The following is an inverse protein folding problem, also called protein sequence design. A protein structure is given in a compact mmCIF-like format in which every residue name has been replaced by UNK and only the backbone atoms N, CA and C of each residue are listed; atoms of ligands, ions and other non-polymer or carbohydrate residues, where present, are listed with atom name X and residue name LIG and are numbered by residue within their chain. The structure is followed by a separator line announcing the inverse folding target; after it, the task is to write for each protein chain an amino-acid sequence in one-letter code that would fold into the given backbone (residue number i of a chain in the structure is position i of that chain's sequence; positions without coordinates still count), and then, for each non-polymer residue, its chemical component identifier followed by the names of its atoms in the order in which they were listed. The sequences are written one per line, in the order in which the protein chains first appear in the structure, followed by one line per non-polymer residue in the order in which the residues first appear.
data_IF_159457537305
#
_entry.id   IF_159457537305
#
_cell.length_a   1.000
_cell.length_b   1.000
_cell.length_c   1.000
_cell.angle_alpha   90.00
_cell.angle_beta   90.00
_cell.angle_gamma   90.00
#
_symmetry.space_group_name_H-M   'P 1'
#
loop_
_entity.id
_entity.type
_entity.pdbx_description
1 polymer ?
#
# COMPACT_ATOMS: atom_id res chain seq x y z
N UNK A 1 10.11 15.44 43.14
CA UNK A 1 9.60 15.44 42.24
C UNK A 1 9.84 14.40 41.01
N UNK A 2 9.49 13.00 41.49
CA UNK A 2 10.07 12.22 40.16
C UNK A 2 8.83 12.08 39.28
N UNK A 3 9.32 12.16 37.94
CA UNK A 3 8.86 11.73 36.47
C UNK A 3 8.11 10.76 36.95
N UNK A 4 6.89 10.71 36.21
CA UNK A 4 6.09 9.15 35.66
C UNK A 4 6.73 8.59 35.24
N UNK A 5 6.73 6.99 35.48
CA UNK A 5 7.62 5.94 34.56
C UNK A 5 6.72 5.94 32.91
N UNK A 6 7.07 6.77 31.96
CA UNK A 6 6.60 6.61 30.95
C UNK A 6 6.34 4.49 30.61
N UNK A 7 4.89 4.62 30.57
CA UNK A 7 3.98 3.19 30.21
C UNK A 7 5.02 2.72 29.03
N UNK A 8 6.04 1.86 29.40
CA UNK A 8 6.29 0.73 28.57
C UNK A 8 5.48 -0.08 27.67
N UNK A 9 4.92 0.52 26.23
CA UNK A 9 4.04 0.38 25.35
C UNK A 9 3.66 -1.34 25.63
N UNK A 10 2.58 -1.53 26.03
CA UNK A 10 2.72 -3.11 26.26
C UNK A 10 2.95 -4.23 25.01
N UNK A 11 4.19 -4.84 25.53
CA UNK A 11 4.52 -5.72 24.19
C UNK A 11 3.64 -6.98 23.68
N UNK A 12 3.48 -6.80 21.99
CA UNK A 12 2.29 -7.50 22.08
C UNK A 12 2.78 -9.64 21.93
N UNK A 13 1.48 -9.47 22.34
CA UNK A 13 1.29 -11.49 22.35
C UNK A 13 0.67 -12.02 21.29
N UNK A 14 2.19 -12.35 20.60
CA UNK A 14 1.99 -13.22 19.24
C UNK A 14 1.75 -14.79 19.38
N UNK A 15 1.86 -15.36 20.82
CA UNK A 15 1.01 -16.58 20.70
C UNK A 15 -0.46 -16.76 21.16
N UNK A 16 -0.63 -15.37 21.56
CA UNK A 16 -2.29 -15.01 21.17
C UNK A 16 -2.90 -14.90 19.79
N UNK A 17 -2.23 -13.99 19.16
CA UNK A 17 -2.20 -13.37 17.78
C UNK A 17 -2.49 -14.83 17.05
N UNK A 18 -1.26 -15.64 16.78
CA UNK A 18 -0.98 -17.01 16.35
C UNK A 18 -2.44 -18.15 16.65
N UNK A 19 -3.31 -18.11 17.85
CA UNK A 19 -4.30 -18.53 18.06
C UNK A 19 -5.60 -18.17 17.52
N UNK A 20 -5.90 -16.60 17.29
CA UNK A 20 -6.70 -16.18 17.25
C UNK A 20 -6.68 -16.12 15.28
N UNK A 21 -5.15 -15.87 14.81
CA UNK A 21 -5.60 -16.41 13.41
C UNK A 21 -5.62 -17.78 12.97
N UNK A 22 -5.13 -18.89 13.67
CA UNK A 22 -5.69 -20.11 13.45
C UNK A 22 -7.08 -20.78 13.46
N UNK A 23 -7.35 -20.03 14.60
CA UNK A 23 -9.42 -19.68 14.74
C UNK A 23 -9.82 -19.23 13.71
N UNK A 24 -9.53 -18.44 13.18
CA UNK A 24 -9.81 -17.31 12.17
C UNK A 24 -9.60 -18.47 10.47
N UNK A 25 -8.69 -19.22 10.53
CA UNK A 25 -8.10 -19.83 9.11
C UNK A 25 -9.44 -20.78 9.03
N UNK A 26 -9.61 -21.64 10.01
CA UNK A 26 -10.45 -22.65 10.05
C UNK A 26 -11.86 -22.43 9.82
N UNK A 27 -11.82 -21.20 10.40
CA UNK A 27 -13.67 -20.46 10.35
C UNK A 27 -14.07 -20.04 9.03
N UNK A 28 -12.51 -20.07 8.33
CA UNK A 28 -13.30 -19.47 6.10
C UNK A 28 -12.55 -20.44 5.86
N UNK A 29 -12.13 -21.62 5.96
CA UNK A 29 -11.63 -23.00 5.44
C UNK A 29 -10.67 -22.96 4.50
N UNK A 30 -9.65 -22.23 5.48
CA UNK A 30 -8.42 -22.07 5.13
C UNK A 30 -7.47 -23.03 5.67
N UNK A 31 -6.57 -23.24 5.27
CA UNK A 31 -5.22 -24.06 6.06
C UNK A 31 -4.33 -23.20 6.93
N UNK A 32 -4.77 -23.56 8.04
CA UNK A 32 -3.57 -22.56 9.52
C UNK A 32 -2.29 -22.91 9.10
N UNK A 33 -1.90 -24.07 8.35
CA UNK A 33 -0.02 -24.30 8.33
C UNK A 33 -0.29 -23.51 7.38
N UNK A 34 -0.59 -22.99 5.81
CA UNK A 34 -1.00 -22.38 5.11
C UNK A 34 -0.99 -20.84 5.00
N UNK A 35 -1.69 -20.49 5.90
CA UNK A 35 -1.80 -19.11 6.63
C UNK A 35 -0.63 -18.54 7.02
N UNK A 36 -0.30 -19.65 8.44
CA UNK A 36 0.75 -19.36 9.41
C UNK A 36 2.15 -19.65 8.89
N UNK A 37 2.60 -20.03 7.79
CA UNK A 37 3.93 -20.64 7.32
C UNK A 37 5.10 -19.79 7.68
N UNK A 38 5.38 -19.93 8.12
CA UNK A 38 7.41 -19.02 8.24
C UNK A 38 7.67 -18.60 7.08
N UNK A 39 7.29 -18.70 5.55
CA UNK A 39 7.46 -18.34 4.17
C UNK A 39 6.77 -17.29 4.03
N UNK A 40 5.78 -17.05 4.71
CA UNK A 40 4.69 -16.43 4.22
C UNK A 40 4.68 -15.19 5.16
N UNK A 41 5.06 -15.65 6.78
CA UNK A 41 4.96 -14.47 7.55
C UNK A 41 6.68 -13.98 7.29
N UNK A 42 7.67 -14.21 6.88
CA UNK A 42 9.15 -14.12 6.28
C UNK A 42 8.64 -12.79 5.00
N UNK A 43 7.83 -13.28 4.25
CA UNK A 43 7.88 -12.36 2.80
C UNK A 43 6.62 -11.31 3.43
N UNK A 44 5.81 -11.47 4.44
CA UNK A 44 4.81 -9.78 4.92
C UNK A 44 6.14 -9.40 6.06
N UNK A 45 6.76 -9.82 6.96
CA UNK A 45 7.43 -9.09 8.11
C UNK A 45 8.84 -8.80 7.75
N UNK A 46 9.59 -9.22 6.68
CA UNK A 46 10.98 -9.24 6.42
C UNK A 46 11.63 -10.07 7.62
N UNK A 47 11.18 -10.62 8.07
CA UNK A 47 12.21 -11.45 9.13
C UNK A 47 12.54 -12.68 8.36
N UNK A 48 13.77 -13.24 8.30
CA UNK A 48 14.02 -14.38 8.10
C UNK A 48 13.25 -15.85 8.50
N UNK A 49 12.98 -16.58 7.63
CA UNK A 49 11.92 -17.79 7.61
C UNK A 49 12.23 -18.34 9.02
N UNK A 50 13.48 -19.15 9.47
CA UNK A 50 14.22 -19.89 10.40
C UNK A 50 13.94 -19.25 11.83
N UNK A 51 13.73 -17.69 12.08
CA UNK A 51 13.88 -17.15 13.09
C UNK A 51 12.46 -16.42 12.84
N UNK A 52 11.51 -16.57 12.19
CA UNK A 52 9.83 -16.43 12.66
C UNK A 52 8.99 -17.10 13.46
N UNK A 53 9.65 -18.81 13.68
CA UNK A 53 9.03 -19.60 14.66
C UNK A 53 9.58 -18.47 16.37
N UNK A 54 10.95 -18.58 16.31
CA UNK A 54 11.35 -18.18 17.81
C UNK A 54 11.02 -16.73 18.36
N UNK A 55 10.67 -15.94 17.10
CA UNK A 55 10.20 -14.60 17.60
C UNK A 55 8.46 -14.52 17.80
N UNK A 56 7.81 -15.37 17.00
CA UNK A 56 6.77 -15.56 17.76
C UNK A 56 6.07 -16.26 18.82
N UNK A 57 7.11 -17.54 19.25
CA UNK A 57 7.25 -17.89 20.77
C UNK A 57 8.03 -17.19 21.49
N UNK A 58 8.31 -15.64 21.11
CA UNK A 58 8.86 -14.71 21.87
C UNK A 58 10.58 -14.99 22.95
N UNK A 59 10.92 -16.09 22.02
CA UNK A 59 12.54 -16.41 22.21
C UNK A 59 13.92 -15.98 21.53
N UNK A 60 12.83 -15.06 20.45
CA UNK A 60 14.23 -14.81 19.26
C UNK A 60 15.11 -13.47 20.10
N UNK A 61 16.39 -13.81 19.84
CA UNK A 61 16.96 -12.26 20.18
C UNK A 61 17.31 -11.27 19.35
N UNK A 62 16.59 -10.02 19.58
CA UNK A 62 16.99 -8.89 18.50
C UNK A 62 18.05 -8.89 17.82
N UNK A 63 18.09 -8.52 16.47
CA UNK A 63 18.81 -8.16 15.70
C UNK A 63 19.35 -6.94 15.38
N UNK A 64 20.47 -6.08 15.55
CA UNK A 64 20.81 -5.03 15.78
C UNK A 64 20.11 -4.49 14.11
N UNK A 65 19.79 -3.17 14.12
CA UNK A 65 18.94 -2.12 13.60
C UNK A 65 19.30 -2.61 11.63
N UNK A 66 21.08 -2.60 11.97
CA UNK A 66 21.48 -2.16 10.27
C UNK A 66 21.30 -3.30 9.51
N UNK A 67 21.71 -4.45 10.47
CA UNK A 67 21.38 -5.85 9.86
C UNK A 67 20.12 -5.85 9.65
N UNK A 68 18.96 -5.89 10.69
CA UNK A 68 18.09 -6.11 9.97
C UNK A 68 17.22 -5.49 8.82
N UNK A 69 17.66 -4.01 9.01
CA UNK A 69 17.28 -2.78 7.83
C UNK A 69 17.67 -3.50 6.06
N UNK A 70 18.92 -3.80 6.71
CA UNK A 70 19.99 -4.32 5.37
C UNK A 70 19.36 -5.95 4.72
N UNK A 71 18.89 -6.96 5.85
CA UNK A 71 18.60 -7.97 5.37
C UNK A 71 16.97 -7.93 5.14
N UNK A 72 16.57 -7.06 5.26
CA UNK A 72 14.83 -6.99 4.97
C UNK A 72 15.14 -6.03 3.71
N UNK A 73 15.61 -5.30 3.31
CA UNK A 73 15.83 -4.68 2.04
C UNK A 73 16.58 -5.82 1.14
N UNK A 74 17.13 -6.69 1.59
CA UNK A 74 17.61 -7.93 0.28
C UNK A 74 15.97 -8.61 0.16
N UNK A 75 15.58 -8.72 1.10
CA UNK A 75 14.65 -9.63 0.97
C UNK A 75 13.30 -9.22 0.11
N UNK A 76 13.47 -8.16 0.09
CA UNK A 76 12.74 -7.08 -1.16
C UNK A 76 13.18 -7.12 -2.33
N UNK A 77 14.34 -6.94 -2.41
CA UNK A 77 14.62 -7.02 -3.74
C UNK A 77 14.96 -8.53 -4.37
N UNK A 78 15.09 -9.76 -3.24
CA UNK A 78 14.75 -10.81 -3.83
C UNK A 78 13.60 -11.50 -3.67
N UNK A 79 12.45 -11.28 -3.26
CA UNK A 79 10.68 -11.37 -3.59
C UNK A 79 10.21 -10.88 -4.20
N UNK A 80 10.38 -9.65 -4.75
CA UNK A 80 9.67 -8.52 -5.40
C UNK A 80 10.17 -7.81 -6.44
N UNK A 81 10.71 -8.85 -7.54
CA UNK A 81 11.22 -8.47 -8.48
C UNK A 81 10.26 -7.88 -9.68
N UNK A 82 11.33 -7.47 -11.08
CA UNK A 82 9.94 -6.64 -12.12
C UNK A 82 9.58 -7.75 -12.92
N UNK A 83 8.95 -7.00 -13.98
CA UNK A 83 7.78 -7.46 -15.06
C UNK A 83 9.02 -9.26 -15.73
N UNK A 84 10.33 -9.34 -15.52
CA UNK A 84 11.12 -10.19 -16.65
C UNK A 84 11.54 -11.08 -15.03
N UNK A 85 11.41 -11.16 -13.83
CA UNK A 85 11.63 -11.83 -12.81
C UNK A 85 13.52 -11.13 -12.38
N UNK A 86 13.89 -9.74 -12.50
CA UNK A 86 15.17 -9.78 -12.11
C UNK A 86 15.12 -8.72 -10.77
N UNK A 87 16.03 -8.69 -10.15
CA UNK A 87 15.70 -7.77 -9.21
C UNK A 87 15.96 -5.89 -9.72
N UNK A 88 15.20 -5.42 -9.17
CA UNK A 88 15.03 -3.87 -9.61
C UNK A 88 16.53 -3.47 -8.68
N UNK A 89 17.10 -2.70 -9.85
CA UNK A 89 18.33 -1.66 -10.20
C UNK A 89 18.15 -0.71 -8.77
N UNK A 90 18.99 -0.42 -8.02
CA UNK A 90 19.29 0.64 -6.86
C UNK A 90 19.09 1.96 -7.63
N UNK A 91 18.88 2.21 -8.35
CA UNK A 91 18.34 3.26 -9.21
C UNK A 91 17.22 3.87 -9.75
N UNK A 92 16.43 2.65 -10.13
CA UNK A 92 15.22 2.67 -10.14
C UNK A 92 14.45 2.45 -9.39
N UNK A 93 15.24 2.17 -8.36
CA UNK A 93 14.55 1.90 -6.85
C UNK A 93 14.56 3.71 -6.16
N UNK A 94 15.40 4.19 -6.49
CA UNK A 94 15.53 5.64 -6.01
C UNK A 94 14.88 6.46 -6.70
N UNK A 95 14.99 6.46 -8.28
CA UNK A 95 13.98 7.17 -9.06
C UNK A 95 12.75 7.29 -8.62
N UNK A 96 11.76 6.49 -7.88
CA UNK A 96 10.26 6.44 -7.40
C UNK A 96 10.19 7.60 -6.44
N UNK A 97 11.42 7.97 -5.70
CA UNK A 97 10.92 8.43 -4.54
C UNK A 97 12.27 9.73 -4.76
N UNK A 98 12.52 10.55 -6.04
CA UNK A 98 12.82 11.47 -6.48
C UNK A 98 14.83 11.97 -6.00
N UNK A 99 14.90 10.55 -5.59
CA UNK A 99 16.97 9.89 -4.95
C UNK A 99 17.71 9.55 -5.95
N UNK A 100 18.93 10.16 -5.67
CA UNK A 100 19.50 9.56 -6.59
C UNK A 100 20.24 8.36 -6.10
N UNK A 101 20.47 7.44 -7.30
CA UNK A 101 20.39 5.75 -7.24
C UNK A 101 21.50 5.36 -6.03
N UNK A 102 22.36 6.13 -5.93
CA UNK A 102 24.06 6.28 -5.24
C UNK A 102 23.29 6.02 -3.93
N UNK A 103 22.68 6.65 -3.22
CA UNK A 103 22.07 6.63 -2.41
C UNK A 103 21.22 5.60 -1.40
N UNK A 104 20.86 4.39 -2.34
CA UNK A 104 20.70 3.24 -1.68
C UNK A 104 22.14 2.22 -1.18
N UNK A 105 23.25 2.85 -1.60
CA UNK A 105 24.46 2.15 -1.73
C UNK A 105 24.90 1.25 -0.64
N UNK A 106 24.98 2.20 0.38
CA UNK A 106 25.51 1.91 1.90
C UNK A 106 24.20 0.85 2.55
N UNK A 107 22.66 0.87 1.78
CA UNK A 107 21.70 0.28 2.37
C UNK A 107 21.97 -1.38 2.16
N UNK A 108 22.19 -1.18 0.65
CA UNK A 108 22.56 -2.57 0.04
C UNK A 108 23.66 -2.98 0.41
N UNK A 109 24.58 -2.76 0.77
CA UNK A 109 25.90 -3.41 1.05
C UNK A 109 26.17 -3.51 2.50
N UNK A 110 25.02 -2.70 3.64
CA UNK A 110 24.51 -3.10 4.64
C UNK A 110 25.86 -2.34 5.88
N UNK A 111 26.30 -1.28 5.14
CA UNK A 111 27.36 -0.30 5.48
C UNK A 111 26.63 0.97 6.43
N UNK A 112 25.01 0.86 5.99
CA UNK A 112 24.31 1.87 6.26
C UNK A 112 23.30 2.18 6.44
N UNK A 113 22.37 3.11 7.15
CA UNK A 113 21.01 2.98 7.18
C UNK A 113 20.36 4.28 6.32
N UNK A 114 19.59 3.95 5.90
CA UNK A 114 18.71 5.16 4.90
C UNK A 114 18.09 6.12 5.80
N UNK A 115 17.85 7.42 5.53
CA UNK A 115 17.50 7.96 5.66
C UNK A 115 15.98 8.12 5.75
N UNK A 116 15.26 8.64 6.68
CA UNK A 116 13.82 8.24 6.96
C UNK A 116 12.91 8.11 5.61
N UNK A 117 13.09 9.53 4.89
CA UNK A 117 12.43 9.84 3.55
C UNK A 117 12.58 8.51 2.42
N UNK A 118 14.22 7.83 2.32
CA UNK A 118 14.27 6.80 1.92
C UNK A 118 13.73 5.97 1.96
N UNK A 119 13.86 5.64 3.24
CA UNK A 119 12.98 3.76 4.06
C UNK A 119 11.54 3.76 3.62
N UNK A 120 10.70 5.31 3.67
CA UNK A 120 9.66 5.44 3.34
C UNK A 120 9.23 5.49 1.96
N UNK A 121 10.57 5.46 1.44
CA UNK A 121 9.93 5.78 -0.73
C UNK A 121 10.13 4.01 -0.63
N UNK A 122 11.47 3.29 -0.70
CA UNK A 122 11.88 2.03 -0.45
C UNK A 122 10.13 1.41 -0.26
N UNK A 123 10.37 1.49 0.97
CA UNK A 123 8.75 0.42 1.28
C UNK A 123 7.46 1.06 0.52
N UNK A 124 7.13 1.92 0.08
CA UNK A 124 6.01 2.23 -0.93
C UNK A 124 6.06 1.59 -2.46
N UNK A 125 7.71 1.82 -2.57
CA UNK A 125 7.99 0.99 -4.35
C UNK A 125 7.76 -0.37 -4.11
N UNK A 126 7.82 -0.92 -3.22
CA UNK A 126 7.82 -2.45 -3.28
C UNK A 126 6.64 -2.28 -2.50
N UNK A 127 5.54 -1.98 -2.09
CA UNK A 127 4.13 -2.12 -1.49
C UNK A 127 4.02 -2.87 -0.82
N UNK A 128 4.88 -2.58 0.60
CA UNK A 128 4.83 -2.76 2.15
C UNK A 128 4.74 -1.74 2.86
N UNK A 129 3.99 -2.08 4.06
CA UNK A 129 3.62 -1.23 4.98
C UNK A 129 4.82 -0.21 5.62
N UNK A 130 4.48 0.99 6.27
CA UNK A 130 5.59 1.75 6.74
C UNK A 130 5.47 1.40 8.33
N UNK A 131 7.40 1.05 7.97
CA UNK A 131 8.15 0.85 9.17
C UNK A 131 8.86 -0.80 8.91
N UNK A 132 8.12 -1.23 7.42
CA UNK A 132 8.87 -2.23 7.27
C UNK A 132 10.07 -2.54 7.01
N UNK A 133 10.94 -1.58 7.13
CA UNK A 133 12.28 -1.65 7.32
C UNK A 133 12.70 -1.18 8.61
N UNK A 134 11.86 -0.36 9.47
CA UNK A 134 12.43 -0.10 10.83
C UNK A 134 12.15 -1.10 11.95
N UNK A 135 11.21 -1.83 11.83
CA UNK A 135 10.13 -2.17 13.32
C UNK A 135 11.16 -3.23 13.34
N UNK A 136 11.18 -3.59 14.96
CA UNK A 136 11.77 -4.89 15.72
C UNK A 136 11.25 -5.95 14.95
N UNK A 137 11.95 -7.42 14.85
CA UNK A 137 11.14 -8.54 14.78
C UNK A 137 10.10 -9.14 15.20
N UNK A 138 9.21 -8.31 16.43
CA UNK A 138 8.41 -8.61 16.89
C UNK A 138 7.04 -8.11 16.40
N UNK A 139 7.31 -6.81 16.92
CA UNK A 139 6.33 -6.13 16.23
C UNK A 139 6.08 -6.16 14.07
N UNK A 140 7.00 -6.47 13.85
CA UNK A 140 7.12 -6.84 12.13
C UNK A 140 6.03 -7.99 12.04
N UNK A 141 6.64 -9.48 12.90
CA UNK A 141 5.79 -10.36 12.91
C UNK A 141 4.64 -9.93 13.39
N UNK A 142 3.91 -9.26 13.99
CA UNK A 142 2.82 -8.90 14.70
C UNK A 142 2.13 -8.49 13.40
N UNK A 143 2.42 -7.48 12.66
CA UNK A 143 2.10 -6.86 11.52
C UNK A 143 1.69 -8.11 10.09
N UNK A 144 2.77 -9.13 10.03
CA UNK A 144 2.73 -10.37 9.32
C UNK A 144 1.08 -11.24 9.61
N UNK A 145 1.42 -11.37 11.22
CA UNK A 145 0.50 -12.16 11.69
C UNK A 145 -1.16 -11.35 11.33
N UNK A 146 -1.18 -10.37 11.47
CA UNK A 146 -2.41 -9.39 11.28
C UNK A 146 -2.60 -9.30 9.78
N UNK A 147 -1.39 -8.74 8.95
CA UNK A 147 -1.84 -9.63 7.35
C UNK A 147 -2.03 -10.42 6.65
N UNK A 148 -1.77 -11.60 7.25
CA UNK A 148 -2.01 -13.53 7.21
C UNK A 148 -3.65 -13.12 7.82
N UNK A 149 -4.02 -12.77 9.05
CA UNK A 149 -5.56 -12.99 9.39
C UNK A 149 -6.61 -11.68 8.07
N UNK A 150 -5.63 -10.81 7.67
CA UNK A 150 -6.67 -10.12 6.65
C UNK A 150 -7.11 -10.81 5.18
N UNK A 151 -8.45 -11.68 5.37
CA UNK A 151 -9.59 -11.26 5.11
C UNK A 151 -10.02 -10.44 6.55
N UNK A 152 -9.51 -10.56 7.94
CA UNK A 152 -9.83 -9.66 8.52
C UNK A 152 -8.86 -8.58 9.81
N UNK A 153 -8.56 -7.32 9.45
CA UNK A 153 -7.59 -6.57 10.15
C UNK A 153 -7.69 -6.89 12.06
N UNK A 154 -7.14 -6.32 12.72
CA UNK A 154 -6.78 -6.41 14.33
C UNK A 154 -7.78 -5.17 14.69
N UNK A 155 -8.93 -4.93 14.87
CA UNK A 155 -10.11 -3.93 14.79
C UNK A 155 -9.65 -2.80 15.43
N UNK A 156 -7.83 -2.42 15.68
CA UNK A 156 -7.27 -0.77 16.03
C UNK A 156 -6.97 -0.29 14.47
N UNK A 157 -6.41 -0.92 13.47
CA UNK A 157 -6.28 -0.25 12.53
C UNK A 157 -7.49 0.00 11.16
N UNK A 158 -8.40 -0.96 12.04
CA UNK A 158 -9.89 -0.53 11.18
C UNK A 158 -10.62 0.51 11.63
N UNK A 159 -10.34 0.90 13.20
CA UNK A 159 -10.80 2.03 13.72
C UNK A 159 -10.18 3.39 12.97
N UNK A 160 -8.84 3.14 13.66
CA UNK A 160 -8.31 4.48 12.78
C UNK A 160 -8.67 4.73 11.40
N UNK A 161 -8.16 3.58 10.27
CA UNK A 161 -9.01 3.96 9.25
C UNK A 161 -10.67 4.47 8.94
N UNK A 162 -11.70 4.25 9.76
CA UNK A 162 -12.63 4.48 10.00
C UNK A 162 -12.54 5.80 10.59
N UNK A 163 -11.42 6.25 11.38
CA UNK A 163 -11.49 7.07 12.17
C UNK A 163 -11.05 8.20 11.04
N UNK A 164 -10.29 7.78 10.13
CA UNK A 164 -9.92 8.82 9.13
C UNK A 164 -11.16 9.19 8.21
N UNK A 165 -11.37 8.95 7.79
CA UNK A 165 -12.70 8.38 6.74
C UNK A 165 -14.33 9.10 7.05
N UNK A 166 -14.14 9.42 8.95
CA UNK A 166 -15.71 9.33 9.96
C UNK A 166 -15.21 10.83 9.84
N UNK A 167 -13.86 10.74 10.52
CA UNK A 167 -13.88 12.09 11.61
C UNK A 167 -14.36 11.90 12.93
N UNK A 168 -14.45 10.76 13.24
CA UNK A 168 -15.06 10.00 14.61
C UNK A 168 -14.09 9.74 15.19
N UNK A 169 -13.85 9.41 16.66
CA UNK A 169 -12.89 9.17 17.55
C UNK A 169 -13.30 7.66 17.13
N UNK A 170 -12.06 6.99 17.63
CA UNK A 170 -11.80 5.22 17.92
C UNK A 170 -13.52 4.80 18.98
N UNK A 171 -13.71 5.79 19.46
CA UNK A 171 -14.36 5.33 20.64
C UNK A 171 -16.11 5.68 20.30
N UNK A 172 -15.77 6.60 19.54
CA UNK A 172 -17.47 7.05 19.17
C UNK A 172 -18.08 6.48 18.05
N UNK A 173 -16.44 5.56 17.41
CA UNK A 173 -17.28 4.22 16.09
C UNK A 173 -17.29 3.06 17.06
N UNK A 174 -16.65 2.40 17.79
CA UNK A 174 -17.01 1.90 18.83
C UNK A 174 -18.53 1.56 19.36
N UNK A 175 -19.02 2.68 20.01
CA UNK A 175 -20.07 2.83 20.64
C UNK A 175 -21.05 2.88 19.05
N UNK A 176 -21.04 3.81 18.66
CA UNK A 176 -21.93 3.76 17.28
C UNK A 176 -22.04 1.98 16.33
N UNK A 177 -21.15 1.64 16.11
CA UNK A 177 -21.22 -0.28 15.92
C UNK A 177 -21.57 -1.06 16.97
N UNK A 178 -21.68 -0.65 18.24
CA UNK A 178 -22.84 -1.50 19.38
C UNK A 178 -24.18 -0.35 19.10
N UNK A 179 -24.42 0.10 18.42
CA UNK A 179 -25.88 0.60 18.55
C UNK A 179 -25.85 1.63 19.09
N UNK A 180 -25.17 2.41 20.38
CA UNK A 180 -24.94 3.88 21.15
C UNK A 180 -24.70 4.63 20.42
N UNK A 181 -24.79 5.37 19.76
CA UNK A 181 -23.29 6.59 18.98
C UNK A 181 -23.93 7.77 19.91
N UNK A 182 -22.50 8.38 20.05
CA UNK A 182 -22.78 9.46 20.78
C UNK A 182 -23.52 10.43 20.52
N UNK A 183 -24.11 11.56 20.53
CA UNK A 183 -25.06 12.26 20.89
C UNK A 183 -24.88 13.81 21.01
N UNK A 184 -23.28 14.12 20.18
CA UNK A 184 -23.07 15.25 20.19
C UNK A 184 -23.65 16.48 19.49
N UNK A 185 -23.59 17.75 20.19
CA UNK A 185 -24.77 18.73 20.09
C UNK A 185 -23.96 19.05 18.23
N UNK A 186 -24.78 18.77 16.74
CA UNK A 186 -24.06 19.39 15.52
C UNK A 186 -22.99 20.21 15.36
N UNK A 187 -23.38 21.58 15.77
CA UNK A 187 -22.04 22.51 16.14
C UNK A 187 -20.84 21.50 16.50
N UNK A 188 -20.76 20.91 17.73
CA UNK A 188 -19.61 20.65 17.86
C UNK A 188 -19.12 19.38 17.26
N UNK A 189 -19.91 18.60 16.87
CA UNK A 189 -19.61 16.91 15.55
C UNK A 189 -19.03 18.01 14.72
N UNK A 190 -19.74 19.10 13.48
CA UNK A 190 -19.34 19.77 12.51
C UNK A 190 -17.84 20.40 13.02
N UNK A 191 -17.81 20.96 14.29
CA UNK A 191 -16.15 21.38 14.90
C UNK A 191 -14.88 20.44 14.55
N UNK A 192 -15.40 19.31 15.09
CA UNK A 192 -14.45 18.55 15.66
C UNK A 192 -13.63 17.64 14.08
N UNK A 193 -14.94 17.37 13.44
CA UNK A 193 -15.03 16.81 12.22
C UNK A 193 -14.56 17.90 10.94
N UNK A 194 -14.57 18.99 11.15
CA UNK A 194 -13.29 20.03 10.59
C UNK A 194 -11.76 20.00 11.19
N UNK A 195 -11.60 20.08 12.61
CA UNK A 195 -10.43 19.99 12.96
C UNK A 195 -9.84 18.89 12.76
N UNK A 196 -10.83 17.67 12.61
CA UNK A 196 -10.00 16.25 12.02
C UNK A 196 -9.19 16.08 10.98
N UNK A 197 -10.29 16.98 9.65
CA UNK A 197 -9.65 16.54 8.52
C UNK A 197 -8.63 17.41 8.00
N UNK A 198 -8.53 19.12 8.76
CA UNK A 198 -7.19 19.66 9.10
C UNK A 198 -5.85 19.00 9.98
N UNK A 199 -6.11 18.19 10.62
CA UNK A 199 -5.10 17.40 11.37
C UNK A 199 -4.58 16.25 10.59
N UNK A 200 -5.90 15.28 9.41
CA UNK A 200 -5.07 14.11 9.07
C UNK A 200 -4.93 14.57 7.17
N UNK A 201 -5.13 15.26 6.72
CA UNK A 201 -4.96 15.83 5.34
C UNK A 201 -4.43 17.09 5.73
N UNK A 202 -3.05 16.94 5.55
CA UNK A 202 -1.70 18.32 5.60
C UNK A 202 -1.36 18.56 4.63
N UNK A 203 -0.63 19.30 4.48
CA UNK A 203 -0.10 20.02 3.01
C UNK A 203 1.17 19.19 2.97
N UNK A 204 2.14 19.17 1.91
CA UNK A 204 3.23 18.53 1.54
C UNK A 204 4.42 18.54 2.68
N UNK A 205 4.61 19.95 3.32
CA UNK A 205 5.30 20.39 4.51
C UNK A 205 4.86 19.80 5.75
N UNK A 206 3.58 19.26 5.99
CA UNK A 206 3.03 18.63 6.76
C UNK A 206 2.69 19.32 7.75
N UNK A 207 2.46 21.02 7.72
CA UNK A 207 1.63 21.73 8.23
C UNK A 207 0.01 21.81 7.70
N UNK A 208 -1.28 22.10 8.79
CA UNK A 208 -2.24 21.92 8.09
C UNK A 208 -2.67 23.01 7.40
N UNK A 209 -3.17 22.99 6.29
CA UNK A 209 -4.13 23.92 5.72
C UNK A 209 -4.78 25.14 6.02
N UNK A 210 -4.51 26.28 5.47
CA UNK A 210 -4.73 27.51 6.10
C UNK A 210 -5.97 27.89 5.81
N UNK A 211 -6.64 28.76 6.89
CA UNK A 211 -8.12 28.69 6.85
C UNK A 211 -8.38 29.61 5.89
N UNK A 212 -7.65 30.74 5.21
CA UNK A 212 -7.49 31.31 3.75
C UNK A 212 -7.54 29.90 2.74
N UNK A 213 -6.49 29.45 2.54
CA UNK A 213 -6.03 28.60 1.40
C UNK A 213 -8.29 27.64 1.60
N UNK A 214 -8.19 26.96 2.47
CA UNK A 214 -9.55 26.48 1.97
C UNK A 214 -10.96 27.22 1.63
N UNK A 215 -10.96 28.64 2.35
CA UNK A 215 -11.81 30.19 1.70
C UNK A 215 -11.55 30.16 0.22
N UNK A 216 -10.44 30.43 -0.21
CA UNK A 216 -10.66 30.57 -2.09
C UNK A 216 -10.63 29.74 -2.30
N UNK A 217 -10.55 27.83 -1.97
CA UNK A 217 -10.74 27.04 -3.04
C UNK A 217 -12.51 26.96 -3.55
N UNK A 218 -12.97 28.36 -2.69
CA UNK A 218 -14.83 28.12 -3.06
C UNK A 218 -15.59 29.26 -2.63
N UNK A 219 -14.72 30.60 -2.63
CA UNK A 219 -14.61 31.92 -3.15
C UNK A 219 -15.73 32.41 -1.81
N UNK A 220 -15.30 31.57 -0.32
CA UNK A 220 -15.75 32.20 0.53
C UNK A 220 -14.88 33.47 1.16
N UNK A 221 -15.44 34.38 2.14
CA UNK A 221 -14.93 35.22 3.16
C UNK A 221 -14.27 33.95 4.40
N UNK A 222 -12.89 34.04 4.83
CA UNK A 222 -12.39 33.67 5.55
C UNK A 222 -13.25 33.58 6.92
N UNK A 223 -13.79 34.80 7.74
CA UNK A 223 -14.51 34.86 9.13
C UNK A 223 -15.38 33.63 9.11
N UNK A 224 -16.20 32.98 8.41
CA UNK A 224 -16.94 32.04 9.03
C UNK A 224 -15.86 30.71 8.76
N UNK A 225 -15.28 29.98 8.29
CA UNK A 225 -14.31 29.53 8.72
C UNK A 225 -13.33 29.86 9.99
N UNK A 226 -13.39 30.94 10.45
CA UNK A 226 -12.58 31.14 11.76
C UNK A 226 -13.38 30.73 13.11
N UNK A 227 -14.73 31.01 12.59
CA UNK A 227 -15.89 30.91 13.64
C UNK A 227 -15.92 29.39 13.80
N UNK A 228 -16.12 28.43 12.62
CA UNK A 228 -16.08 26.64 12.55
C UNK A 228 -14.70 26.59 13.43
N UNK A 229 -13.76 26.87 12.95
CA UNK A 229 -12.30 26.63 13.60
C UNK A 229 -12.57 26.37 15.40
N UNK A 230 -13.54 27.83 15.37
CA UNK A 230 -13.23 27.80 16.92
C UNK A 230 -14.43 27.43 17.49
N UNK A 231 -15.41 26.64 17.12
CA UNK A 231 -16.16 26.09 17.71
C UNK A 231 -17.59 26.80 17.77
N UNK A 232 -18.03 27.99 17.32
CA UNK A 232 -18.82 29.67 17.35
C UNK A 232 -19.61 29.74 16.40
N UNK A 233 -19.59 28.90 14.99
CA UNK A 233 -20.54 28.54 14.07
C UNK A 233 -20.44 27.17 12.99
N UNK A 234 -21.74 27.20 12.51
CA UNK A 234 -21.90 25.94 11.94
C UNK A 234 -21.28 26.81 10.06
N UNK A 235 -20.73 25.79 9.22
CA UNK A 235 -21.08 26.47 8.28
C UNK A 235 -22.17 26.60 7.15
N UNK A 236 -22.34 27.18 6.46
CA UNK A 236 -23.00 27.12 5.60
C UNK A 236 -23.16 26.39 4.41
N UNK A 237 -24.39 25.34 3.87
CA UNK A 237 -24.22 24.89 2.78
C UNK A 237 -23.29 24.36 1.75
N UNK A 238 -23.07 25.70 1.36
CA UNK A 238 -22.22 26.25 0.02
C UNK A 238 -20.85 25.96 0.56
N UNK A 239 -20.90 26.47 2.06
CA UNK A 239 -19.25 26.29 2.52
C UNK A 239 -18.77 24.96 3.13
N UNK A 240 -20.11 24.35 3.43
CA UNK A 240 -19.55 22.95 3.29
C UNK A 240 -19.06 22.31 2.34
N UNK A 241 -20.23 21.79 1.57
CA UNK A 241 -19.81 21.52 0.25
C UNK A 241 -18.52 22.13 -0.12
N UNK A 242 -17.85 23.21 -0.12
CA UNK A 242 -16.66 23.51 -0.56
C UNK A 242 -15.20 22.95 0.45
N UNK A 243 -15.93 22.81 1.84
CA UNK A 243 -14.78 22.21 2.39
C UNK A 243 -14.73 20.87 2.11
N UNK A 244 -15.74 20.19 2.01
CA UNK A 244 -15.58 18.51 1.25
C UNK A 244 -15.23 18.61 0.36
N UNK A 245 -15.06 19.20 -0.72
CA UNK A 245 -14.28 19.23 -2.40
C UNK A 245 -13.10 19.29 -1.80
N UNK A 246 -12.57 20.36 -1.11
CA UNK A 246 -11.42 20.66 -1.16
C UNK A 246 -10.18 19.72 -0.21
N UNK A 247 -11.16 18.86 0.87
CA UNK A 247 -10.41 17.73 1.23
C UNK A 247 -10.62 16.65 0.46
N UNK A 248 -11.02 16.57 -0.55
CA UNK A 248 -11.63 15.12 -1.38
C UNK A 248 -12.63 14.33 -0.52
N UNK A 249 -13.24 15.07 0.05
CA UNK A 249 -14.11 13.96 1.13
C UNK A 249 -16.06 13.92 0.46
N UNK A 250 -16.06 12.83 0.96
CA UNK A 250 -17.90 12.72 0.74
C UNK A 250 -18.44 13.84 1.01
N UNK A 251 -19.65 13.88 0.13
CA UNK A 251 -20.92 14.77 0.05
C UNK A 251 -22.16 14.07 1.31
N UNK A 252 -21.36 15.40 2.60
CA UNK A 252 -22.43 15.39 3.77
C UNK A 252 -21.14 14.37 5.10
N UNK A 253 -20.13 14.66 4.87
CA UNK A 253 -18.84 14.33 5.60
C UNK A 253 -19.16 15.39 7.23
N UNK A 254 -19.43 16.64 6.97
CA UNK A 254 -19.63 17.49 8.29
C UNK A 254 -20.84 16.91 9.07
N UNK A 255 -21.92 16.85 7.94
CA UNK A 255 -23.19 17.08 8.43
C UNK A 255 -23.68 16.02 8.97
N UNK A 256 -23.51 14.76 8.12
CA UNK A 256 -23.75 13.47 8.51
C UNK A 256 -23.82 12.89 9.73
N UNK A 257 -24.73 12.11 10.86
CA UNK A 257 -24.35 11.35 11.72
C UNK A 257 -23.38 10.38 11.69
N UNK A 258 -23.43 9.93 13.25
CA UNK A 258 -22.52 9.08 13.43
C UNK A 258 -22.80 7.39 12.79
N UNK A 259 -24.19 7.13 12.49
CA UNK A 259 -24.20 5.92 12.00
C UNK A 259 -24.14 6.10 10.57
N UNK A 260 -24.36 7.27 9.82
CA UNK A 260 -24.51 7.73 8.58
C UNK A 260 -23.41 7.87 7.84
N UNK A 261 -22.46 8.48 8.98
CA UNK A 261 -20.95 8.68 8.54
C UNK A 261 -19.98 6.95 8.74
N UNK A 262 -20.47 6.52 9.43
CA UNK A 262 -19.86 5.00 9.64
C UNK A 262 -20.33 3.72 8.56
N UNK A 263 -21.52 3.64 8.40
CA UNK A 263 -22.14 3.35 7.09
C UNK A 263 -21.56 3.65 5.16
N UNK A 264 -21.57 5.08 5.45
CA UNK A 264 -20.76 5.58 4.18
C UNK A 264 -19.40 4.95 3.87
N UNK A 265 -18.81 5.07 5.44
CA UNK A 265 -17.01 4.32 5.48
C UNK A 265 -16.83 3.10 5.10
N UNK A 266 -17.95 2.23 5.55
CA UNK A 266 -18.11 0.76 5.34
C UNK A 266 -18.11 0.42 3.86
N UNK A 267 -19.44 1.18 3.21
CA UNK A 267 -19.77 0.37 1.91
C UNK A 267 -18.38 1.02 0.90
N UNK A 268 -17.65 2.04 1.21
CA UNK A 268 -15.91 2.91 0.31
C UNK A 268 -15.38 1.57 0.50
N UNK A 269 -15.40 1.14 2.11
CA UNK A 269 -14.22 -0.40 2.27
C UNK A 269 -15.03 -1.39 1.50
N UNK A 270 -16.16 -2.15 1.17
CA UNK A 270 -16.87 -2.63 0.44
C UNK A 270 -16.77 -2.60 -0.63
N UNK A 271 -16.83 -1.51 -1.27
CA UNK A 271 -16.50 -1.85 -2.78
C UNK A 271 -14.87 -1.68 -3.00
N UNK A 272 -13.90 -0.91 -2.16
CA UNK A 272 -12.60 -1.49 -2.62
C UNK A 272 -12.24 -3.03 -2.07
N UNK A 273 -12.53 -3.59 -1.30
CA UNK A 273 -12.47 -5.19 -1.02
C UNK A 273 -13.38 -5.29 -2.15
N UNK A 274 -14.61 -5.72 -3.23
CA UNK A 274 -14.75 -5.63 -3.93
C UNK A 274 -13.80 -5.68 -5.13
N UNK A 275 -13.37 -4.49 -5.46
CA UNK A 275 -12.53 -4.78 -6.61
C UNK A 275 -11.37 -5.07 -6.54
N UNK A 276 -10.93 -5.22 -5.33
CA UNK A 276 -9.33 -5.94 -5.35
C UNK A 276 -9.52 -7.81 -5.44
N UNK A 277 -11.28 -8.38 -5.35
CA UNK A 277 -11.38 -9.09 -5.41
C UNK A 277 -11.97 -9.65 -6.49
N UNK A 278 -12.47 -8.49 -7.42
CA UNK A 278 -12.86 -8.60 -8.79
C UNK A 278 -11.57 -8.42 -9.68
N UNK A 279 -10.50 -8.41 -8.98
CA UNK A 279 -8.96 -7.97 -9.95
C UNK A 279 -8.40 -8.95 -9.97
N UNK A 280 -8.86 -9.86 -8.57
CA UNK A 280 -8.12 -11.58 -8.66
C UNK A 280 -8.69 -12.37 -8.86
N UNK A 281 -9.86 -12.21 -9.14
CA UNK A 281 -10.40 -13.13 -9.92
C UNK A 281 -10.84 -12.85 -11.51
N UNK A 282 -10.09 -11.85 -11.89
CA UNK A 282 -9.92 -12.30 -13.75
C UNK A 282 -9.16 -11.38 -14.31
N UNK A 283 -7.91 -11.38 -14.02
CA UNK A 283 -6.78 -10.95 -14.24
C UNK A 283 -6.89 -10.38 -15.83
N UNK A 284 -7.35 -11.32 -16.63
CA UNK A 284 -7.79 -10.52 -18.40
C UNK A 284 -8.42 -9.60 -18.10
N UNK A 285 -9.19 -9.15 -17.13
CA UNK A 285 -10.46 -8.22 -17.70
C UNK A 285 -9.87 -6.72 -16.36
N UNK A 286 -9.00 -6.93 -15.87
CA UNK A 286 -8.00 -6.17 -15.39
C UNK A 286 -7.26 -5.35 -16.28
N UNK A 287 -6.28 -6.04 -17.55
CA UNK A 287 -5.88 -6.02 -18.45
C UNK A 287 -6.67 -5.46 -19.38
N UNK A 288 -7.88 -5.90 -19.95
CA UNK A 288 -8.62 -5.29 -20.66
C UNK A 288 -9.14 -3.49 -20.12
N UNK A 289 -9.56 -3.33 -18.63
CA UNK A 289 -9.82 -1.95 -18.49
C UNK A 289 -8.32 -1.21 -18.12
N UNK A 290 -7.47 -1.48 -17.80
CA UNK A 290 -6.01 -0.61 -17.59
C UNK A 290 -5.72 -0.06 -19.23
N UNK A 291 -5.93 -0.66 -20.45
CA UNK A 291 -5.10 -0.39 -21.55
C UNK A 291 -6.44 -0.06 -22.63
N UNK A 292 -7.59 0.40 -22.37
CA UNK A 292 -8.89 0.66 -23.16
C UNK A 292 -8.97 -0.25 -24.44
N UNK A 293 -8.63 -1.15 -24.54
CA UNK A 293 -8.85 -2.87 -25.16
C UNK A 293 -9.80 -2.98 -25.76
N UNK A 294 -11.24 -2.35 -25.07
CA UNK A 294 -12.68 -2.92 -25.65
C UNK A 294 -13.16 -2.68 -26.88
N UNK A 295 -12.21 -1.39 -27.65
CA UNK A 295 -12.34 -1.11 -28.98
C UNK A 295 -11.57 -1.87 -30.34
N UNK A 296 -10.65 -2.59 -29.29
CA UNK A 296 -10.26 -3.45 -30.35
C UNK A 296 -10.39 -4.87 -30.26
N UNK A 297 -10.98 -5.34 -29.37
CA UNK A 297 -11.67 -6.46 -29.03
C UNK A 297 -13.01 -6.58 -29.48
N UNK A 298 -13.65 -6.05 -29.86
CA UNK A 298 -14.92 -5.85 -30.02
C UNK A 298 -14.70 -5.59 -31.39
N UNK A 299 -13.99 -4.91 -32.31
CA UNK A 299 -13.41 -5.25 -33.75
C UNK A 299 -12.80 -6.53 -34.20
N UNK A 300 -11.63 -6.63 -33.21
CA UNK A 300 -11.61 -8.32 -33.94
C UNK A 300 -12.42 -9.69 -33.84
N UNK A 301 -13.43 -9.40 -33.15
CA UNK A 301 -14.66 -9.94 -32.93
C UNK A 301 -15.49 -10.12 -34.26
N UNK A 302 -15.04 -9.36 -35.15
CA UNK A 302 -15.64 -9.29 -36.94
C UNK A 302 -14.36 -9.95 -37.61
N UNK A 303 -13.38 -10.44 -37.33
CA UNK A 303 -12.29 -11.36 -38.18
C UNK A 303 -12.34 -12.40 -38.56
N UNK A 304 -11.94 -13.05 -39.91
CA UNK A 304 -12.44 -14.34 -39.79
C UNK A 304 -11.39 -14.75 -38.98
N UNK A 305 -11.33 -16.26 -38.85
CA UNK A 305 -9.53 -17.23 -38.14
C UNK A 305 -8.59 -16.52 -38.75
N UNK A 306 -8.76 -16.42 -40.09
CA UNK A 306 -6.71 -16.06 -40.61
C UNK A 306 -6.66 -14.61 -40.27
N UNK A 307 -8.01 -13.45 -40.41
CA UNK A 307 -7.46 -12.30 -40.19
C UNK A 307 -7.30 -12.05 -38.32
N UNK A 308 -7.72 -13.07 -37.62
CA UNK A 308 -7.21 -13.41 -36.32
C UNK A 308 -5.97 -13.53 -36.02
N UNK A 309 -5.57 -14.62 -36.49
CA UNK A 309 -3.92 -14.88 -36.96
C UNK A 309 -2.95 -13.60 -37.09
N UNK A 310 -3.64 -12.84 -38.36
CA UNK A 310 -2.70 -11.74 -38.97
C UNK A 310 -2.83 -10.74 -37.28
N UNK A 311 -4.01 -10.23 -36.82
CA UNK A 311 -4.04 -9.45 -36.29
C UNK A 311 -2.94 -9.68 -34.82
N UNK A 312 -2.47 -11.21 -34.16
CA UNK A 312 -1.19 -11.61 -33.63
C UNK A 312 -0.19 -11.28 -33.75
N UNK A 313 0.06 -11.70 -35.21
CA UNK A 313 1.23 -11.39 -35.23
C UNK A 313 1.74 -10.39 -36.09
N UNK A 314 0.17 -9.01 -35.69
CA UNK A 314 1.04 -7.59 -36.40
C UNK A 314 1.32 -7.17 -34.91
N UNK A 315 0.45 -7.26 -33.90
CA UNK A 315 0.75 -7.08 -32.14
C UNK A 315 1.95 -7.36 -31.73
N UNK A 316 2.51 -8.48 -32.50
CA UNK A 316 3.78 -9.21 -31.54
C UNK A 316 4.81 -8.50 -32.51
N UNK A 317 4.83 -7.43 -33.65
CA UNK A 317 5.62 -7.05 -34.54
C UNK A 317 5.53 -5.56 -34.18
N UNK A 318 4.78 -5.01 -33.47
CA UNK A 318 4.33 -3.87 -32.39
C UNK A 318 4.96 -4.20 -31.32
N UNK A 319 4.95 -5.25 -30.69
CA UNK A 319 5.27 -5.26 -29.00
C UNK A 319 6.80 -5.40 -29.23
N UNK A 320 7.40 -5.73 -30.61
CA UNK A 320 9.00 -5.93 -31.16
C UNK A 320 9.84 -4.74 -31.15
N UNK A 321 8.81 -3.71 -32.05
CA UNK A 321 9.37 -2.46 -32.10
C UNK A 321 9.15 -1.90 -30.81
N UNK A 322 8.96 -2.32 -29.79
CA UNK A 322 8.74 -1.20 -28.63
C UNK A 322 9.51 -2.01 -27.60
N UNK A 323 10.13 -3.25 -27.83
CA UNK A 323 11.21 -3.38 -27.58
C UNK A 323 10.99 -4.80 -26.24
N UNK A 324 9.47 -5.01 -26.41
CA UNK A 324 8.64 -5.83 -25.70
C UNK A 324 8.79 -7.33 -25.59
N UNK A 325 9.21 -7.74 -27.18
CA UNK A 325 9.49 -8.97 -27.71
C UNK A 325 10.89 -9.39 -28.32
N UNK A 326 11.95 -10.52 -27.96
CA UNK A 326 12.90 -10.26 -27.95
C UNK A 326 12.80 -10.73 -29.60
N UNK A 327 13.76 -9.99 -30.96
CA UNK A 327 14.03 -10.68 -31.85
C UNK A 327 14.52 -12.19 -32.07
N UNK A 328 13.13 -12.86 -32.74
CA UNK A 328 13.70 -14.70 -32.95
C UNK A 328 14.71 -13.56 -34.25
N UNK A 329 16.05 -14.57 -34.26
CA UNK A 329 16.53 -15.46 -35.05
C UNK A 329 18.47 -14.46 -35.70
N UNK A 330 18.64 -14.94 -34.70
CA UNK A 330 20.42 -14.56 -35.02
C UNK A 330 21.16 -15.94 -34.61
N UNK A 331 20.84 -16.78 -35.71
CA UNK A 331 21.96 -17.88 -36.48
C UNK A 331 22.60 -17.36 -37.36
N UNK A 332 23.80 -16.55 -37.28
CA UNK A 332 24.90 -16.80 -38.25
C UNK A 332 26.05 -17.70 -37.03
N UNK A 333 26.79 -18.93 -37.83
CA UNK A 333 27.20 -19.57 -37.31
C UNK A 333 28.90 -18.60 -37.81
N UNK A 334 29.67 -19.08 -37.46
CA UNK A 334 31.41 -18.60 -37.74
C UNK A 334 31.53 -18.99 -39.43
N UNK A 335 31.98 -18.57 -40.13
CA UNK A 335 32.51 -19.55 -41.35
C UNK A 335 34.34 -19.71 -40.91
N UNK A 336 34.40 -21.20 -40.58
CA UNK A 336 35.55 -21.88 -40.41
C UNK A 336 36.17 -21.53 -42.17
N UNK A 337 37.69 -20.65 -41.70
CA UNK A 337 38.42 -20.34 -42.72
C UNK A 337 39.43 -21.93 -42.79
N UNK A 338 39.29 -22.84 -43.87
CA UNK A 338 40.48 -23.84 -44.29
C UNK A 338 40.43 -23.76 -45.18
N UNK A 339 42.03 -23.20 -45.61
CA UNK A 339 42.42 -22.57 -46.52
C UNK A 339 43.68 -23.83 -46.61
N UNK A 340 43.88 -25.20 -47.58
CA UNK A 340 44.67 -26.14 -47.95
C UNK A 340 46.22 -25.49 -48.10
N UNK A 341 46.95 -25.78 -47.67
CA UNK A 341 48.57 -25.82 -48.05
C UNK A 341 48.79 -27.63 -48.36
N UNK A 342 49.20 -27.52 -49.39
CA UNK A 342 50.40 -28.69 -50.02
C UNK A 342 49.71 -28.16 -51.52
N UNK A 343 51.00 -27.70 -52.84
CA UNK A 343 52.55 -28.17 -52.50
C UNK A 343 52.79 -28.53 -53.74
N UNK A 344 53.52 -28.04 -54.75
CA UNK A 344 54.48 -28.53 -55.56
C UNK A 344 55.21 -27.85 -56.36
N UNK A 345 56.72 -27.34 -56.65
CA UNK A 345 57.35 -26.78 -57.31
C UNK A 345 57.75 -27.72 -58.73
N UNK A 346 58.39 -27.13 -59.62
CA UNK A 346 59.64 -26.85 -59.85
C UNK A 346 60.29 -24.92 -60.04
#
# INVERSE_FOLDING_TARGET
MENPPVRAAARPDLAAARRRIRALAQDHGQDPAEVLSAERLSRLSGVEPGRVPQVVAGTAVEVPLERRVHQRFLLLRATRRDKHGREWPLAAIAEDFDAPGASLGPLNAGTGLPRLGHAAGVQRFFGVHAGFLLADSKSAVERALALSAGTVPDGRDDLEHLSYLTGMTPRAIRLTLDGRPPRLPLKEQVHLRFEHLRRTRVREDGQPHSLTAIARSFDASGQSLTRLARGEGLPNLAAAAGIQRFYGVEGGYLLADDTEALAGALALIEAELESVVRERENPMLAVLRAHDVRSIVTRAGRLSPRGWKSLADHLDDLLAREGQLGVPGTRSGAPAEDAAAEGETP
#
